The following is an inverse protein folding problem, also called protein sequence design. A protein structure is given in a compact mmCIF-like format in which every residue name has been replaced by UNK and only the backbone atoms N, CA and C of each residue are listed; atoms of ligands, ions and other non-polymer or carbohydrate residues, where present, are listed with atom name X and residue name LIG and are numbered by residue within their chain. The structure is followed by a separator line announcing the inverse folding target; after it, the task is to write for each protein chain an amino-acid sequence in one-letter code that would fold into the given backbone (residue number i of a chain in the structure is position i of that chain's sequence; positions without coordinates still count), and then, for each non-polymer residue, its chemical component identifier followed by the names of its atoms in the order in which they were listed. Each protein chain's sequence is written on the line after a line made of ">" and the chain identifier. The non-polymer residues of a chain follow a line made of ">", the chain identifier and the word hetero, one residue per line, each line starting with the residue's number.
data_IF_795123073404
#
_entry.id   IF_795123073404
#
_cell.length_a   1.000
_cell.length_b   1.000
_cell.length_c   1.000
_cell.angle_alpha   90.00
_cell.angle_beta   90.00
_cell.angle_gamma   90.00
#
_symmetry.space_group_name_H-M   'P 1'
#
loop_
_entity.id
_entity.type
_entity.pdbx_description
1 polymer ?
#
# COMPACT_ATOMS: atom_id res chain seq x y z
N UNK A 1 -30.56 17.99 9.88
CA UNK A 1 -29.60 17.38 10.08
C UNK A 1 -29.12 17.45 11.63
N UNK A 2 -29.13 16.31 12.60
CA UNK A 2 -28.41 16.77 13.69
C UNK A 2 -27.72 15.68 14.76
N UNK A 3 -26.76 15.20 14.71
CA UNK A 3 -26.33 14.30 15.40
C UNK A 3 -25.41 14.82 16.47
N UNK A 4 -25.18 13.63 18.13
CA UNK A 4 -24.17 13.92 18.84
C UNK A 4 -23.74 12.50 18.80
N UNK A 5 -21.76 12.80 18.68
CA UNK A 5 -20.83 11.66 18.56
C UNK A 5 -19.82 11.69 19.69
N UNK A 6 -19.39 11.12 19.76
CA UNK A 6 -17.47 10.89 20.54
C UNK A 6 -16.64 11.63 19.40
N UNK A 7 -15.74 12.44 20.23
CA UNK A 7 -14.79 13.07 19.51
C UNK A 7 -13.89 12.29 19.01
N UNK A 8 -13.16 10.73 19.41
CA UNK A 8 -12.61 10.35 18.81
C UNK A 8 -13.20 9.58 18.03
N UNK A 9 -14.38 8.85 18.20
CA UNK A 9 -15.14 8.08 17.03
C UNK A 9 -14.94 9.21 15.76
N UNK A 10 -15.61 10.52 15.91
CA UNK A 10 -15.65 11.32 14.86
C UNK A 10 -14.14 11.71 14.21
N UNK A 11 -13.03 11.83 14.86
CA UNK A 11 -11.96 11.88 14.34
C UNK A 11 -11.51 10.21 13.57
N UNK A 12 -11.77 9.09 14.20
CA UNK A 12 -11.14 8.02 13.88
C UNK A 12 -12.00 8.21 12.69
N UNK A 13 -12.99 8.01 12.11
CA UNK A 13 -13.78 8.09 11.18
C UNK A 13 -13.43 9.20 10.12
N UNK A 14 -13.28 10.00 10.07
CA UNK A 14 -12.44 11.49 9.66
C UNK A 14 -11.06 11.16 9.17
N UNK A 15 -9.85 10.39 9.92
CA UNK A 15 -8.82 10.27 9.53
C UNK A 15 -9.05 8.93 8.82
N UNK A 16 -9.90 7.87 8.34
CA UNK A 16 -10.07 7.10 7.77
C UNK A 16 -9.92 7.65 5.95
N UNK A 17 -10.90 8.39 6.53
CA UNK A 17 -11.34 8.87 4.87
C UNK A 17 -10.73 9.77 4.17
N UNK A 18 -10.16 10.43 4.80
CA UNK A 18 -9.68 11.77 4.73
C UNK A 18 -8.37 12.15 3.07
N UNK A 19 -7.61 11.18 3.32
CA UNK A 19 -6.61 11.09 2.82
C UNK A 19 -6.18 11.09 1.43
N UNK A 20 -7.44 10.70 0.55
CA UNK A 20 -7.95 10.29 -0.26
C UNK A 20 -8.39 11.93 -0.95
N UNK A 21 -8.63 12.78 -0.43
CA UNK A 21 -8.82 14.51 -0.60
C UNK A 21 -7.54 15.03 -1.08
N UNK A 22 -7.26 15.68 -2.04
CA UNK A 22 -6.07 16.47 -2.72
C UNK A 22 -6.19 17.52 -2.31
N UNK A 23 -4.88 18.12 -2.62
CA UNK A 23 -4.86 19.58 -1.71
C UNK A 23 -5.23 20.61 -3.02
N UNK A 24 -5.13 20.12 -4.43
CA UNK A 24 -5.53 20.68 -5.52
C UNK A 24 -6.73 19.70 -5.80
N UNK A 25 -8.04 20.01 -5.77
CA UNK A 25 -9.12 19.24 -6.78
C UNK A 25 -9.44 20.48 -7.97
N UNK A 26 -9.54 19.33 -9.06
CA UNK A 26 -10.27 20.38 -9.93
C UNK A 26 -11.89 20.63 -9.52
N UNK A 27 -12.73 20.07 -8.79
CA UNK A 27 -14.33 20.67 -8.20
C UNK A 27 -13.90 20.98 -6.77
N UNK A 28 -14.23 22.03 -5.89
CA UNK A 28 -14.41 22.11 -4.65
C UNK A 28 -14.74 21.32 -3.87
N UNK A 29 -16.26 20.60 -4.48
CA UNK A 29 -16.90 19.78 -3.91
C UNK A 29 -16.15 18.64 -3.23
N UNK A 30 -15.09 17.86 -4.09
CA UNK A 30 -13.86 17.10 -3.95
C UNK A 30 -12.79 17.14 -3.14
N UNK A 31 -13.32 18.90 -2.49
CA UNK A 31 -12.51 18.69 -0.88
C UNK A 31 -12.93 19.01 0.42
N UNK A 32 -14.50 17.89 -0.10
CA UNK A 32 -14.78 18.11 0.88
C UNK A 32 -15.41 16.98 1.71
N UNK A 33 -16.11 16.41 2.68
CA UNK A 33 -16.50 14.93 2.86
C UNK A 33 -18.08 15.02 3.17
N UNK A 34 -18.37 14.31 2.12
CA UNK A 34 -19.98 14.19 2.45
C UNK A 34 -19.93 13.37 4.28
N UNK A 35 -21.09 13.52 4.81
CA UNK A 35 -21.39 13.24 5.98
C UNK A 35 -22.79 12.82 5.85
N UNK A 36 -23.52 12.03 6.33
CA UNK A 36 -25.13 11.40 5.93
C UNK A 36 -25.41 10.90 7.36
N UNK A 37 -25.87 11.38 8.02
CA UNK A 37 -26.89 11.07 9.68
C UNK A 37 -27.84 10.28 9.26
N UNK A 38 -28.29 9.08 10.06
CA UNK A 38 -29.22 8.14 9.71
C UNK A 38 -29.17 7.09 10.72
N UNK A 39 -29.98 6.50 11.15
CA UNK A 39 -30.60 5.69 12.34
C UNK A 39 -29.49 6.08 13.44
N UNK A 40 -28.47 4.90 13.64
CA UNK A 40 -27.79 5.25 14.69
C UNK A 40 -25.94 5.73 14.42
N UNK A 41 -26.00 5.73 13.17
CA UNK A 41 -24.58 5.94 12.53
C UNK A 41 -24.91 7.41 11.84
N UNK A 42 -23.14 7.51 11.52
CA UNK A 42 -22.65 9.02 10.84
C UNK A 42 -21.98 8.08 9.39
N UNK A 43 -22.41 8.24 7.94
CA UNK A 43 -21.58 7.90 6.74
C UNK A 43 -20.76 9.14 7.21
N UNK A 44 -18.93 8.84 6.65
CA UNK A 44 -18.72 9.71 6.33
C UNK A 44 -17.74 9.16 4.89
N UNK A 45 -18.12 9.83 3.99
CA UNK A 45 -17.34 9.24 2.55
C UNK A 45 -16.81 10.86 2.03
N UNK A 46 -15.39 10.37 1.78
CA UNK A 46 -14.52 11.16 0.31
C UNK A 46 -14.13 10.56 -0.85
N UNK A 47 -13.78 11.59 -2.06
CA UNK A 47 -13.55 10.47 -3.55
C UNK A 47 -12.86 11.84 -4.13
N UNK A 48 -12.32 11.26 -4.76
CA UNK A 48 -11.33 12.06 -5.96
C UNK A 48 -12.06 12.07 -7.17
N UNK A 49 -12.67 11.01 -7.45
CA UNK A 49 -13.46 10.34 -8.87
C UNK A 49 -12.87 8.81 -9.50
N UNK A 50 -11.15 9.03 -8.97
CA UNK A 50 -10.61 7.50 -8.88
C UNK A 50 -10.23 6.87 -7.93
N UNK A 51 -10.62 7.17 -6.76
CA UNK A 51 -10.64 6.63 -5.52
C UNK A 51 -11.76 7.11 -4.49
N UNK A 52 -12.32 6.36 -3.84
CA UNK A 52 -13.33 6.70 -2.97
C UNK A 52 -12.92 5.62 -1.69
N UNK A 53 -13.47 6.59 -0.21
CA UNK A 53 -13.69 5.35 0.58
C UNK A 53 -14.66 6.37 1.78
N UNK A 54 -15.21 5.13 2.10
CA UNK A 54 -16.60 5.35 3.16
C UNK A 54 -16.11 4.47 4.50
N UNK A 55 -16.63 5.22 5.31
CA UNK A 55 -16.55 4.22 6.87
C UNK A 55 -17.76 4.92 7.72
N UNK A 56 -18.59 4.21 8.44
CA UNK A 56 -19.62 4.66 9.30
C UNK A 56 -18.84 4.53 11.00
N UNK A 57 -19.70 5.74 11.58
CA UNK A 57 -18.97 5.60 13.22
C UNK A 57 -20.24 5.74 13.74
N UNK A 58 -20.24 5.16 14.86
CA UNK A 58 -21.68 5.38 15.95
C UNK A 58 -21.45 6.98 16.58
N UNK A 59 -23.02 7.18 16.04
CA UNK A 59 -23.50 8.76 16.75
C UNK A 59 -24.67 8.15 17.25
N UNK A 60 -25.35 9.55 18.23
CA UNK A 60 -26.98 9.28 18.39
C UNK A 60 -27.23 10.49 17.43
N UNK A 61 -28.15 10.44 16.28
CA UNK A 61 -28.91 11.13 15.24
C UNK A 61 -30.50 11.29 15.99
N UNK A 62 -30.09 12.74 16.14
CA UNK A 62 -31.33 12.94 16.69
C UNK A 62 -32.55 13.66 15.20
N UNK A 63 -31.84 14.04 14.01
CA UNK A 63 -32.55 14.54 13.12
C UNK A 63 -31.65 14.06 11.72
N UNK A 64 -32.10 13.16 10.97
CA UNK A 64 -31.48 12.34 10.09
C UNK A 64 -31.44 13.81 8.61
N UNK A 65 -30.08 13.63 7.91
CA UNK A 65 -29.97 14.38 6.67
C UNK A 65 -28.65 14.35 6.10
N UNK A 66 -28.19 14.97 4.94
CA UNK A 66 -26.62 15.12 4.55
C UNK A 66 -26.36 16.02 4.20
N UNK A 67 -24.95 16.84 4.28
CA UNK A 67 -24.07 17.79 4.13
C UNK A 67 -22.63 17.47 3.65
N UNK A 68 -22.04 18.35 2.79
CA UNK A 68 -20.45 18.08 2.98
C UNK A 68 -19.68 19.03 3.34
N UNK A 69 -18.65 19.07 4.32
CA UNK A 69 -18.04 19.78 4.79
C UNK A 69 -16.20 20.01 4.52
N UNK A 70 -15.52 20.72 4.28
CA UNK A 70 -14.28 21.27 3.94
C UNK A 70 -13.46 20.37 5.17
N UNK A 71 -12.95 19.59 4.55
CA UNK A 71 -11.83 18.26 5.03
C UNK A 71 -10.92 19.19 6.24
N UNK A 72 -10.00 20.39 5.24
CA UNK A 72 -8.94 21.05 5.37
C UNK A 72 -9.12 21.97 6.84
N UNK A 73 -10.80 22.77 7.38
CA UNK A 73 -11.55 22.96 8.57
C UNK A 73 -11.94 21.92 9.02
N UNK A 74 -12.55 20.74 8.74
CA UNK A 74 -13.10 19.92 9.53
C UNK A 74 -12.20 19.12 10.32
N UNK A 75 -11.36 18.51 10.26
CA UNK A 75 -10.06 17.76 11.00
C UNK A 75 -9.37 18.58 11.78
N UNK A 76 -8.87 19.44 11.65
CA UNK A 76 -8.53 20.77 12.60
C UNK A 76 -9.61 21.02 13.87
N UNK A 77 -10.64 21.13 13.35
CA UNK A 77 -11.65 21.32 14.33
C UNK A 77 -11.55 20.56 15.42
N UNK A 78 -12.31 19.55 14.65
CA UNK A 78 -12.42 17.84 15.60
C UNK A 78 -11.11 17.21 16.15
N UNK A 79 -10.08 17.51 15.59
CA UNK A 79 -8.74 17.26 16.12
C UNK A 79 -8.44 18.58 17.72
N UNK A 80 -8.54 19.24 17.75
CA UNK A 80 -8.61 20.54 18.90
C UNK A 80 -9.45 20.06 20.19
N UNK A 81 -10.98 19.84 19.67
CA UNK A 81 -11.65 19.73 20.89
C UNK A 81 -11.56 19.04 21.87
N UNK A 82 -11.39 19.85 22.99
CA UNK A 82 -11.69 19.23 24.28
C UNK A 82 -12.30 18.37 25.00
N UNK A 83 -13.61 18.36 24.54
CA UNK A 83 -14.58 17.37 25.16
C UNK A 83 -14.75 16.18 24.56
N UNK A 84 -15.37 15.01 25.13
CA UNK A 84 -15.87 13.62 24.18
C UNK A 84 -16.76 13.85 23.52
N UNK A 85 -17.96 15.28 24.15
CA UNK A 85 -19.25 15.04 23.49
C UNK A 85 -19.08 16.24 22.51
N UNK A 86 -19.60 15.59 21.21
CA UNK A 86 -19.70 16.85 19.63
C UNK A 86 -20.78 16.67 19.63
N UNK A 87 -21.47 18.14 19.22
CA UNK A 87 -22.42 17.75 18.67
C UNK A 87 -22.81 18.43 17.34
N UNK A 88 -23.22 17.95 16.19
CA UNK A 88 -22.91 18.28 14.61
C UNK A 88 -24.50 18.86 14.59
N UNK A 89 -24.72 20.01 14.26
CA UNK A 89 -26.15 20.43 13.59
C UNK A 89 -26.21 21.29 12.30
N UNK A 90 -26.59 20.64 11.34
CA UNK A 90 -27.07 21.79 10.16
C UNK A 90 -28.19 23.29 10.76
N UNK A 91 -27.95 24.18 10.94
CA UNK A 91 -28.39 24.99 11.17
C UNK A 91 -29.15 26.06 10.45
N UNK A 92 -28.44 25.93 8.80
CA UNK A 92 -29.38 26.76 7.76
C UNK A 92 -29.01 25.62 6.66
N UNK A 93 -28.93 26.45 5.13
CA UNK A 93 -29.00 25.17 3.79
C UNK A 93 -27.87 25.00 4.00
N UNK A 94 -26.72 25.52 4.22
CA UNK A 94 -25.37 25.06 3.63
C UNK A 94 -24.56 25.02 5.08
N UNK A 95 -25.09 25.63 6.08
CA UNK A 95 -24.30 26.23 7.81
C UNK A 95 -24.00 24.65 8.85
N UNK A 96 -23.37 24.46 8.67
CA UNK A 96 -23.41 23.59 10.40
C UNK A 96 -22.82 23.77 11.67
N UNK A 97 -23.21 23.95 12.45
CA UNK A 97 -22.74 24.22 14.14
C UNK A 97 -21.99 22.82 14.67
N UNK A 98 -20.95 22.79 14.97
CA UNK A 98 -20.38 22.11 15.82
C UNK A 98 -20.20 22.46 17.26
N UNK A 99 -20.43 21.92 18.01
CA UNK A 99 -20.65 22.38 19.72
C UNK A 99 -19.69 21.26 20.29
N UNK A 100 -18.99 21.73 21.15
CA UNK A 100 -18.36 20.96 22.33
C UNK A 100 -18.41 21.51 23.27
N UNK A 101 -18.65 21.19 24.35
CA UNK A 101 -18.10 21.70 25.74
C UNK A 101 -18.86 23.44 25.41
N UNK A 102 -17.96 24.33 26.00
CA UNK A 102 -18.33 25.78 25.62
C UNK A 102 -18.05 26.02 24.12
N UNK A 103 -17.10 24.96 23.03
CA UNK A 103 -16.63 26.19 21.86
C UNK A 103 -17.63 25.13 20.90
N UNK A 104 -17.61 26.74 20.21
CA UNK A 104 -18.81 26.39 18.84
C UNK A 104 -17.88 26.81 17.72
N UNK A 105 -18.09 25.89 17.02
CA UNK A 105 -17.78 26.39 15.58
C UNK A 105 -19.19 26.77 14.71
N UNK A 106 -18.72 27.33 13.50
CA UNK A 106 -19.82 27.50 12.16
C UNK A 106 -18.88 27.09 10.90
N UNK A 107 -19.25 25.99 10.40
CA UNK A 107 -18.73 25.58 8.99
C UNK A 107 -19.31 25.79 8.22
N UNK A 108 -19.10 26.52 6.76
CA UNK A 108 -19.79 26.82 5.70
C UNK A 108 -19.31 25.24 4.99
N UNK A 109 -20.45 24.69 4.12
CA UNK A 109 -20.38 23.13 3.59
C UNK A 109 -21.28 23.69 2.16
N UNK A 110 -21.21 22.46 1.62
CA UNK A 110 -22.28 22.42 0.17
C UNK A 110 -23.08 21.36 0.25
N UNK A 111 -23.93 21.43 -0.53
CA UNK A 111 -24.86 20.41 -0.69
C UNK A 111 -24.61 19.21 -1.34
N UNK A 112 -25.22 18.35 -0.16
CA UNK A 112 -24.99 16.89 -0.59
C UNK A 112 -25.13 16.05 -1.83
N UNK A 113 -26.20 16.86 -2.78
CA UNK A 113 -26.48 16.34 -3.79
C UNK A 113 -25.64 16.53 -5.33
N UNK A 114 -24.47 18.04 -4.64
CA UNK A 114 -23.46 17.83 -5.85
C UNK A 114 -22.05 16.68 -5.70
N UNK A 115 -22.37 15.86 -4.55
CA UNK A 115 -21.21 14.84 -4.29
C UNK A 115 -21.13 13.71 -5.66
N UNK A 116 -20.12 13.48 -5.72
CA UNK A 116 -20.62 12.59 -7.06
C UNK A 116 -20.51 11.34 -5.99
N UNK A 117 -21.36 9.78 -6.51
CA UNK A 117 -21.37 9.02 -5.90
C UNK A 117 -20.84 8.13 -6.56
N UNK A 118 -20.03 6.77 -5.09
CA UNK A 118 -19.28 6.11 -4.92
C UNK A 118 -19.97 4.96 -5.26
N UNK A 119 -19.14 3.97 -6.01
CA UNK A 119 -20.24 2.70 -6.77
C UNK A 119 -20.29 1.87 -5.66
N UNK A 120 -21.86 1.05 -5.53
CA UNK A 120 -21.59 0.27 -4.90
C UNK A 120 -21.38 -1.13 -5.35
N UNK A 121 -20.97 -2.15 -4.86
CA UNK A 121 -20.50 -3.33 -4.88
C UNK A 121 -21.70 -4.22 -4.33
N UNK A 122 -22.73 -3.84 -4.12
CA UNK A 122 -23.53 -4.86 -3.17
C UNK A 122 -24.58 -5.83 -4.49
N UNK A 123 -24.11 -7.25 -3.90
CA UNK A 123 -24.89 -8.15 -4.71
C UNK A 123 -24.01 -8.77 -6.01
N UNK A 124 -22.78 -8.30 -5.83
CA UNK A 124 -21.56 -8.77 -6.95
C UNK A 124 -20.94 -10.46 -5.79
N UNK A 125 -19.97 -10.69 -7.14
CA UNK A 125 -19.00 -12.12 -6.59
C UNK A 125 -17.95 -11.21 -5.32
N UNK A 126 -17.63 -12.12 -4.38
CA UNK A 126 -16.92 -11.22 -3.53
C UNK A 126 -15.35 -12.48 -3.22
N UNK A 127 -14.74 -11.86 -3.65
CA UNK A 127 -13.20 -12.82 -2.93
C UNK A 127 -13.22 -12.05 -1.22
N UNK A 128 -12.85 -13.01 -0.37
CA UNK A 128 -12.57 -13.09 0.77
C UNK A 128 -10.97 -13.54 0.85
N UNK A 129 -10.22 -12.80 1.46
CA UNK A 129 -8.85 -12.47 2.01
C UNK A 129 -8.57 -12.03 3.36
N UNK A 130 -7.72 -12.57 4.56
CA UNK A 130 -7.50 -12.03 5.08
C UNK A 130 -6.44 -10.98 5.24
N UNK A 131 -6.68 -9.93 6.24
CA UNK A 131 -6.44 -8.48 6.11
C UNK A 131 -4.76 -8.72 6.33
N UNK A 132 -4.19 -9.51 7.01
CA UNK A 132 -2.71 -9.53 7.41
C UNK A 132 -2.07 -10.02 6.52
N UNK A 133 -2.52 -10.98 6.25
CA UNK A 133 -2.10 -11.78 4.70
C UNK A 133 -2.40 -10.41 3.13
N UNK A 134 -3.05 -10.07 2.78
CA UNK A 134 -2.95 -8.83 2.26
C UNK A 134 -2.35 -8.13 2.36
N UNK A 135 -1.92 -7.37 3.46
CA UNK A 135 -0.89 -6.46 3.78
C UNK A 135 1.04 -7.01 3.91
N UNK A 136 0.59 -8.53 4.20
CA UNK A 136 1.92 -8.67 4.00
C UNK A 136 2.25 -9.17 2.55
N UNK A 137 1.43 -8.94 1.75
CA UNK A 137 1.25 -9.31 0.25
C UNK A 137 1.97 -7.82 -0.15
N UNK A 138 1.25 -7.11 -0.28
CA UNK A 138 1.27 -5.54 -0.66
C UNK A 138 3.09 -5.05 0.12
N UNK A 139 3.01 -5.18 1.16
CA UNK A 139 3.99 -4.78 1.85
C UNK A 139 5.32 -5.47 1.12
N UNK A 140 5.54 -6.91 0.75
CA UNK A 140 6.80 -7.48 -0.18
C UNK A 140 6.55 -6.92 -1.85
N UNK A 141 5.78 -6.33 -2.26
CA UNK A 141 6.17 -6.20 -3.73
C UNK A 141 5.42 -4.53 -3.89
N UNK A 142 4.99 -3.70 -3.58
CA UNK A 142 4.76 -2.57 -3.55
C UNK A 142 6.03 -1.21 -3.61
N UNK A 143 7.12 -2.15 -2.89
CA UNK A 143 8.33 -0.77 -3.14
C UNK A 143 9.12 -1.18 -4.53
N UNK A 144 8.53 -2.21 -5.44
CA UNK A 144 9.08 -2.33 -6.88
C UNK A 144 8.13 -1.85 -7.72
N UNK A 145 7.25 -0.73 -7.72
CA UNK A 145 6.20 -0.51 -8.28
C UNK A 145 7.33 0.99 -9.21
N UNK A 146 6.67 1.37 -10.42
CA UNK A 146 7.77 2.56 -10.75
C UNK A 146 6.70 4.28 -10.29
N UNK A 147 7.58 5.08 -9.79
CA UNK A 147 7.52 6.08 -9.59
C UNK A 147 6.88 7.21 -10.67
N UNK A 148 7.62 6.70 -12.04
CA UNK A 148 7.13 7.72 -13.15
C UNK A 148 5.55 7.29 -13.57
N UNK A 149 4.69 8.79 -13.16
CA UNK A 149 3.30 8.36 -13.61
C UNK A 149 3.11 7.84 -15.29
N UNK A 150 4.10 8.33 -15.87
CA UNK A 150 3.95 8.22 -17.57
C UNK A 150 3.80 6.85 -17.79
N UNK A 151 4.69 5.51 -16.60
CA UNK A 151 4.29 4.56 -17.11
C UNK A 151 3.38 3.87 -16.18
N UNK A 152 2.06 4.18 -16.48
CA UNK A 152 0.73 4.11 -15.96
C UNK A 152 0.50 2.55 -15.39
N UNK A 153 0.44 1.91 -16.68
CA UNK A 153 0.92 0.46 -16.26
C UNK A 153 1.89 -0.54 -15.04
N UNK A 154 3.06 0.31 -14.93
CA UNK A 154 3.94 -0.15 -13.88
C UNK A 154 3.87 0.82 -12.56
N UNK A 155 3.41 2.06 -12.52
CA UNK A 155 2.70 2.49 -11.52
C UNK A 155 1.54 2.28 -10.98
N UNK A 156 1.89 1.07 -10.22
CA UNK A 156 0.68 0.49 -9.82
C UNK A 156 1.22 -1.15 -9.04
N UNK A 157 0.46 -2.00 -8.71
CA UNK A 157 0.48 -3.42 -8.60
C UNK A 157 -0.53 -4.50 -9.28
N UNK A 158 -0.30 -5.14 -9.97
CA UNK A 158 -0.67 -6.11 -10.29
C UNK A 158 -1.02 -7.69 -9.91
N UNK A 159 -2.77 -7.69 -9.57
CA UNK A 159 -3.36 -8.95 -9.08
C UNK A 159 -3.83 -9.85 -9.68
N UNK A 160 -3.62 -10.92 -9.82
CA UNK A 160 -3.90 -11.86 -10.72
C UNK A 160 -4.68 -13.05 -9.49
N UNK A 161 -6.05 -13.21 -9.82
CA UNK A 161 -6.51 -14.40 -9.25
C UNK A 161 -6.92 -15.11 -10.15
N UNK A 162 -5.99 -16.57 -9.88
CA UNK A 162 -6.43 -18.10 -10.12
C UNK A 162 -6.77 -19.09 -9.31
N UNK A 163 -6.75 -20.20 -9.84
CA UNK A 163 -7.80 -21.43 -8.90
C UNK A 163 -6.79 -21.55 -7.99
N UNK A 164 -7.62 -20.92 -6.74
CA UNK A 164 -7.20 -21.67 -5.10
C UNK A 164 -5.65 -20.20 -4.64
N UNK A 165 -5.31 -19.44 -6.02
CA UNK A 165 -4.28 -18.35 -5.79
C UNK A 165 -4.48 -17.18 -6.14
N UNK A 166 -3.80 -16.19 -4.85
CA UNK A 166 -3.64 -15.30 -5.49
C UNK A 166 -2.11 -14.53 -5.46
N UNK A 167 -1.92 -14.06 -6.62
CA UNK A 167 -0.31 -13.64 -6.93
C UNK A 167 -0.61 -11.97 -7.04
N UNK A 168 0.26 -11.49 -6.69
CA UNK A 168 0.87 -9.70 -6.67
C UNK A 168 2.41 -9.15 -7.02
N UNK A 169 2.11 -8.99 -7.86
CA UNK A 169 3.73 -8.60 -8.56
C UNK A 169 3.69 -6.73 -8.61
N UNK A 170 4.66 -6.47 -8.72
CA UNK A 170 5.42 -4.84 -8.87
C UNK A 170 6.49 -4.85 -9.58
N UNK A 171 6.68 -3.47 -11.02
CA UNK A 171 8.04 -3.74 -11.39
C UNK A 171 8.19 -2.53 -12.08
N UNK A 172 9.18 -2.10 -12.04
CA UNK A 172 9.86 -0.73 -12.73
C UNK A 172 10.34 -0.74 -13.53
N UNK A 173 10.93 -2.24 -14.29
CA UNK A 173 11.84 -2.50 -15.34
C UNK A 173 12.84 -2.63 -14.94
N UNK A 174 13.41 -2.31 -13.61
CA UNK A 174 14.49 -2.35 -13.51
C UNK A 174 15.04 -3.26 -12.27
N UNK A 175 13.80 -4.20 -11.81
CA UNK A 175 13.69 -4.64 -10.78
C UNK A 175 12.07 -5.41 -10.78
N UNK A 176 11.43 -6.65 -9.96
CA UNK A 176 10.22 -6.76 -9.61
C UNK A 176 10.34 -7.83 -8.78
N UNK A 177 9.12 -7.23 -7.80
CA UNK A 177 9.06 -8.25 -7.09
C UNK A 177 7.56 -9.24 -6.89
N UNK A 178 7.29 -10.09 -6.73
CA UNK A 178 6.40 -11.41 -6.74
C UNK A 178 6.05 -11.71 -5.60
N UNK A 179 5.00 -11.58 -4.71
CA UNK A 179 4.43 -12.34 -3.95
C UNK A 179 3.01 -13.63 -3.91
N UNK A 180 3.11 -14.41 -3.93
CA UNK A 180 1.89 -15.69 -3.78
C UNK A 180 1.45 -16.12 -2.42
N UNK A 181 -0.05 -16.42 -2.90
CA UNK A 181 -0.73 -17.23 -1.58
C UNK A 181 -1.76 -17.51 -1.86
N UNK A 182 -1.92 -18.88 -1.19
CA UNK A 182 -3.19 -19.46 -1.68
C UNK A 182 -4.42 -19.12 -1.07
N UNK A 183 -5.35 -19.19 -2.01
CA UNK A 183 -6.50 -18.21 -1.52
C UNK A 183 -7.93 -19.34 -2.13
N UNK A 184 -8.63 -19.64 -0.74
CA UNK A 184 -9.73 -20.82 -1.22
C UNK A 184 -10.99 -20.11 -1.87
N UNK A 185 -11.89 -20.33 -2.35
CA UNK A 185 -13.30 -19.64 -3.32
C UNK A 185 -12.90 -18.88 -4.73
N UNK A 186 -11.99 -18.86 -5.19
CA UNK A 186 -11.36 -18.18 -6.24
C UNK A 186 -11.73 -19.29 -7.84
N UNK A 187 -12.75 -19.33 -8.13
CA UNK A 187 -13.34 -20.09 -8.92
C UNK A 187 -12.81 -19.57 -10.51
N UNK A 188 -12.72 -17.83 -10.75
CA UNK A 188 -12.37 -17.11 -12.10
C UNK A 188 -11.40 -16.73 -11.68
N UNK A 189 -10.56 -16.84 -12.85
CA UNK A 189 -9.33 -16.14 -13.15
C UNK A 189 -9.66 -14.27 -13.08
N UNK A 190 -9.19 -14.08 -12.61
CA UNK A 190 -9.36 -11.91 -12.73
C UNK A 190 -7.88 -11.48 -12.31
N UNK A 191 -7.54 -10.56 -13.66
CA UNK A 191 -6.62 -9.98 -13.76
C UNK A 191 -6.98 -8.65 -13.29
N UNK A 192 -5.91 -7.42 -12.35
CA UNK A 192 -6.20 -6.33 -12.22
C UNK A 192 -4.85 -5.51 -12.37
N UNK A 193 -4.79 -4.37 -12.36
CA UNK A 193 -3.72 -3.42 -12.34
C UNK A 193 -4.55 -2.67 -11.24
N UNK A 194 -3.67 -2.20 -9.86
CA UNK A 194 -4.34 -1.18 -9.30
C UNK A 194 -3.03 -0.09 -8.79
N UNK A 195 -4.05 1.02 -9.32
CA UNK A 195 -3.06 2.15 -8.88
C UNK A 195 -2.07 2.53 -7.72
N UNK A 196 -0.90 2.92 -7.70
CA UNK A 196 -0.16 3.14 -6.48
C UNK A 196 -0.59 3.97 -5.36
N UNK A 197 -1.58 4.93 -5.63
CA UNK A 197 -2.44 5.56 -4.46
C UNK A 197 -3.16 4.58 -3.98
N UNK A 198 -3.97 3.48 -4.81
CA UNK A 198 -5.26 3.14 -4.29
C UNK A 198 -4.06 1.95 -3.20
N UNK A 199 -3.04 1.17 -3.80
CA UNK A 199 -2.07 0.49 -2.83
C UNK A 199 -1.84 0.96 -1.62
N UNK A 200 -1.70 1.97 -1.62
CA UNK A 200 -1.22 3.43 -0.44
C UNK A 200 -2.41 3.33 0.43
N UNK A 201 -3.57 3.61 0.40
CA UNK A 201 -4.93 3.76 0.98
C UNK A 201 -5.05 2.66 1.50
N UNK A 202 -4.79 1.09 0.80
CA UNK A 202 -5.17 -0.28 1.12
C UNK A 202 -4.64 -0.25 2.06
N UNK A 203 -3.16 -0.04 1.97
CA UNK A 203 -2.10 -0.94 3.05
C UNK A 203 -2.48 -0.24 4.35
N UNK A 204 -2.70 1.61 4.11
CA UNK A 204 -2.98 2.10 5.82
C UNK A 204 -4.03 2.22 6.53
N UNK A 205 -5.41 1.00 5.35
CA UNK A 205 -6.86 0.82 6.10
C UNK A 205 -6.57 -0.61 6.39
N UNK A 206 -5.92 -1.39 6.14
CA UNK A 206 -5.88 -2.80 6.29
C UNK A 206 -5.35 -3.05 7.88
N UNK A 207 -6.20 -3.44 8.45
CA UNK A 207 -6.35 -4.17 10.21
C UNK A 207 -6.23 -5.69 10.21
N UNK A 208 -5.26 -5.74 11.40
CA UNK A 208 -5.10 -7.19 11.76
C UNK A 208 -6.46 -7.69 12.64
N UNK A 209 -6.69 -9.18 12.01
CA UNK A 209 -7.64 -9.97 12.17
C UNK A 209 -8.82 -10.00 11.58
N UNK A 210 -8.86 -9.26 10.37
CA UNK A 210 -10.70 -9.49 9.92
C UNK A 210 -10.37 -9.58 8.61
N UNK A 211 -11.71 -9.68 7.67
CA UNK A 211 -11.54 -10.14 5.99
C UNK A 211 -11.25 -8.90 5.48
N UNK A 212 -10.57 -8.79 4.16
CA UNK A 212 -10.92 -7.57 3.59
C UNK A 212 -11.82 -8.52 2.07
N UNK A 213 -13.23 -8.12 1.95
CA UNK A 213 -14.17 -9.03 0.50
C UNK A 213 -13.44 -7.92 -0.82
N UNK A 214 -13.22 -8.17 -1.78
CA UNK A 214 -12.92 -7.90 -2.81
C UNK A 214 -14.04 -7.88 -3.73
N UNK A 215 -14.85 -7.46 -4.75
CA UNK A 215 -15.77 -7.13 -5.40
C UNK A 215 -15.10 -6.51 -6.49
N UNK A 216 -15.43 -6.39 -7.54
CA UNK A 216 -14.99 -5.86 -9.02
C UNK A 216 -16.47 -5.54 -10.09
N UNK A 217 -16.02 -4.48 -10.71
CA UNK A 217 -16.92 -4.41 -12.15
C UNK A 217 -15.54 -4.26 -13.30
N UNK A 218 -16.09 -3.97 -14.60
CA UNK A 218 -15.11 -3.96 -15.77
C UNK A 218 -14.11 -2.63 -15.47
N UNK A 219 -14.36 -1.75 -14.86
CA UNK A 219 -13.76 -0.51 -14.71
C UNK A 219 -13.25 -0.18 -13.39
N UNK A 220 -13.48 -0.85 -11.91
CA UNK A 220 -13.63 -0.59 -10.74
C UNK A 220 -13.52 -1.78 -10.04
N UNK A 221 -12.64 -1.59 -8.70
CA UNK A 221 -12.62 -2.41 -7.88
C UNK A 221 -12.92 -1.61 -6.37
N UNK A 222 -14.23 -2.97 -5.25
CA UNK A 222 -14.23 -2.41 -4.27
C UNK A 222 -13.50 -3.03 -3.32
N UNK A 223 -12.77 -2.88 -2.19
CA UNK A 223 -12.23 -3.62 -1.02
C UNK A 223 -13.20 -2.79 0.13
N UNK A 224 -13.63 -4.31 0.72
CA UNK A 224 -15.03 -3.80 2.15
C UNK A 224 -14.07 -4.49 3.22
N UNK A 225 -13.46 -4.00 3.93
CA UNK A 225 -12.71 -4.27 4.96
C UNK A 225 -13.62 -4.14 6.31
N UNK A 226 -13.16 -5.71 7.13
CA UNK A 226 -14.33 -5.71 8.55
C UNK A 226 -13.41 -4.92 9.03
N UNK A 227 -13.89 -4.28 10.19
CA UNK A 227 -13.33 -3.53 11.41
C UNK A 227 -13.11 -4.37 12.54
N UNK A 228 -12.07 -4.46 13.08
CA UNK A 228 -11.67 -5.00 14.39
C UNK A 228 -12.93 -4.56 15.49
N UNK A 229 -13.78 -5.34 16.18
CA UNK A 229 -14.76 -5.28 17.00
C UNK A 229 -13.98 -3.98 18.35
N UNK A 230 -12.15 -3.86 18.57
CA UNK A 230 -12.03 -3.14 19.36
C UNK A 230 -11.44 -1.73 18.95
N UNK A 231 -12.21 -1.82 17.65
CA UNK A 231 -11.54 -0.01 17.22
C UNK A 231 -12.96 0.97 17.59
N UNK A 232 -12.23 1.92 18.34
CA UNK A 232 -13.44 2.62 19.13
C UNK A 232 -14.13 3.64 18.03
N UNK A 233 -15.36 3.05 17.71
CA UNK A 233 -16.41 4.41 17.27
C UNK A 233 -16.40 3.65 15.48
N UNK A 234 -15.82 2.68 15.08
CA UNK A 234 -16.00 2.50 13.44
C UNK A 234 -17.01 1.45 13.76
N UNK A 235 -17.78 0.93 12.75
CA UNK A 235 -19.01 0.50 12.57
C UNK A 235 -18.90 -0.43 11.44
N UNK A 236 -19.09 -1.89 11.48
CA UNK A 236 -19.17 -2.81 10.25
C UNK A 236 -17.97 -2.64 9.57
N UNK A 237 -17.65 -1.95 8.61
CA UNK A 237 -16.88 -2.25 7.46
C UNK A 237 -16.37 -0.49 7.26
N UNK A 238 -14.75 -0.76 6.63
CA UNK A 238 -14.33 0.63 5.66
C UNK A 238 -14.59 0.22 4.26
N UNK A 239 -15.04 0.62 3.54
CA UNK A 239 -14.97 0.42 2.06
C UNK A 239 -14.24 1.48 1.23
N UNK A 240 -13.28 1.02 0.09
CA UNK A 240 -12.34 1.27 -0.64
C UNK A 240 -12.65 1.04 -2.13
N UNK A 241 -13.03 2.02 -2.65
CA UNK A 241 -13.76 1.40 -4.20
C UNK A 241 -12.51 2.19 -4.89
N UNK A 242 -11.50 1.98 -6.09
CA UNK A 242 -10.81 2.46 -7.02
C UNK A 242 -11.19 2.23 -8.07
N UNK A 243 -10.68 2.57 -9.12
CA UNK A 243 -10.37 2.71 -10.60
C UNK A 243 -9.40 1.70 -10.73
N UNK A 244 -9.57 0.38 -11.53
CA UNK A 244 -7.96 -0.35 -12.20
C UNK A 244 -7.40 0.73 -13.79
N UNK A 245 -6.41 0.51 -13.63
CA UNK A 245 -5.27 0.92 -14.44
C UNK A 245 -5.92 -0.02 -15.62
N UNK A 246 -5.98 0.63 -17.04
CA UNK A 246 -6.40 0.12 -18.44
C UNK A 246 -5.45 -0.52 -18.96
N UNK A 247 -5.29 -1.86 -19.60
CA UNK A 247 -4.21 -2.06 -20.03
C UNK A 247 -3.70 -3.69 -19.98
N UNK A 248 -2.60 -4.44 -20.43
CA UNK A 248 -1.86 -5.47 -20.20
C UNK A 248 -0.84 -5.39 -19.34
N UNK A 249 -0.42 -6.06 -18.40
CA UNK A 249 1.17 -5.85 -17.28
C UNK A 249 1.44 -6.96 -18.60
N UNK A 250 2.80 -6.42 -18.10
CA UNK A 250 4.04 -7.17 -18.63
C UNK A 250 3.97 -8.75 -18.54
N UNK A 251 4.00 -9.16 -19.26
CA UNK A 251 4.44 -10.88 -18.90
C UNK A 251 6.06 -10.96 -17.91
N UNK A 252 5.39 -10.82 -16.81
CA UNK A 252 6.48 -10.68 -15.90
C UNK A 252 6.93 -12.54 -15.57
N UNK A 253 6.68 -13.49 -16.06
CA UNK A 253 6.94 -14.75 -15.89
C UNK A 253 8.55 -14.69 -16.85
N UNK A 254 8.90 -14.17 -17.85
CA UNK A 254 10.19 -14.07 -18.98
C UNK A 254 10.57 -13.27 -17.74
N UNK A 255 10.57 -12.56 -17.09
CA UNK A 255 12.22 -12.00 -16.96
C UNK A 255 12.51 -12.55 -15.51
N UNK A 256 11.42 -14.04 -14.70
CA UNK A 256 12.00 -14.46 -13.35
C UNK A 256 13.19 -15.27 -14.33
N UNK A 257 14.40 -15.74 -13.73
CA UNK A 257 15.62 -16.89 -13.88
C UNK A 257 14.25 -18.11 -14.04
N UNK A 258 14.59 -19.35 -14.98
CA UNK A 258 14.25 -20.70 -14.29
C UNK A 258 15.37 -21.40 -13.47
N UNK A 259 16.66 -21.00 -14.06
CA UNK A 259 17.46 -21.26 -13.22
C UNK A 259 18.25 -20.31 -12.81
N UNK A 260 18.73 -20.47 -11.63
CA UNK A 260 19.61 -19.32 -10.57
C UNK A 260 20.87 -19.55 -10.80
N UNK A 261 21.63 -20.92 -10.68
CA UNK A 261 23.06 -20.78 -10.97
C UNK A 261 23.07 -21.19 -9.46
N UNK A 262 23.84 -20.25 -8.69
CA UNK A 262 24.62 -20.59 -7.74
C UNK A 262 24.06 -19.99 -7.02
N UNK A 263 23.60 -20.41 -5.29
CA UNK A 263 22.68 -19.92 -3.96
C UNK A 263 23.40 -19.72 -3.04
N UNK A 264 23.28 -19.05 -2.95
CA UNK A 264 23.62 -18.35 -1.08
C UNK A 264 23.03 -18.34 -0.22
N UNK A 265 22.77 -19.00 1.18
CA UNK A 265 21.92 -18.56 2.29
C UNK A 265 22.53 -17.14 3.22
N UNK A 266 21.93 -16.65 3.67
CA UNK A 266 22.10 -15.51 4.25
C UNK A 266 21.28 -14.84 5.29
N UNK A 267 21.99 -14.27 6.63
CA UNK A 267 21.04 -13.59 7.71
C UNK A 267 20.86 -12.37 6.84
N UNK A 268 19.24 -12.42 7.00
CA UNK A 268 19.01 -10.98 6.48
C UNK A 268 19.15 -9.96 6.96
N UNK A 269 19.30 -10.22 8.55
CA UNK A 269 19.58 -8.43 8.35
C UNK A 269 21.44 -8.47 8.10
N UNK A 270 22.06 -9.02 8.52
CA UNK A 270 23.82 -9.05 8.19
C UNK A 270 23.69 -8.39 7.24
N UNK A 271 22.81 -9.18 5.73
CA UNK A 271 23.08 -8.46 4.56
C UNK A 271 22.43 -7.06 4.13
N UNK A 272 21.53 -6.78 4.75
CA UNK A 272 21.09 -5.29 4.87
C UNK A 272 21.88 -4.38 5.76
N UNK A 273 22.44 -4.78 6.83
CA UNK A 273 23.41 -3.98 7.59
C UNK A 273 24.52 -3.83 6.56
N UNK A 274 25.21 -4.81 5.94
CA UNK A 274 26.38 -4.60 5.21
C UNK A 274 26.05 -3.64 3.81
N UNK A 275 25.15 -4.00 3.44
CA UNK A 275 24.58 -3.19 1.97
C UNK A 275 24.49 -1.62 2.18
N UNK A 276 23.85 -1.53 3.35
CA UNK A 276 23.71 -0.13 4.30
C UNK A 276 24.62 0.53 3.69
N UNK A 277 25.53 -0.33 5.20
CA UNK A 277 27.31 0.41 5.28
C UNK A 277 27.74 0.68 3.58
N UNK A 278 27.62 -0.14 3.03
CA UNK A 278 28.44 -0.59 1.45
C UNK A 278 28.01 0.74 0.98
N UNK A 279 26.72 1.27 0.86
CA UNK A 279 25.38 2.36 0.20
C UNK A 279 26.52 3.83 0.65
N UNK A 280 27.00 3.56 1.74
CA UNK A 280 27.35 4.86 2.40
C UNK A 280 28.18 5.66 1.32
N UNK A 281 28.78 5.07 0.27
CA UNK A 281 30.07 4.96 -0.66
C UNK A 281 29.70 5.27 -2.05
N UNK A 282 28.49 5.28 -2.17
CA UNK A 282 28.04 5.63 -3.46
C UNK A 282 27.61 7.00 -3.44
N UNK A 283 27.68 7.43 -4.81
CA UNK A 283 27.31 8.85 -5.23
C UNK A 283 25.95 9.06 -6.38
N UNK A 284 25.92 10.18 -6.34
CA UNK A 284 24.23 9.86 -7.52
C UNK A 284 25.02 9.46 -8.99
N UNK A 285 26.21 9.71 -9.25
CA UNK A 285 26.57 9.58 -10.28
C UNK A 285 27.05 7.68 -10.24
N UNK A 286 27.29 7.30 -9.68
CA UNK A 286 27.41 5.76 -9.60
C UNK A 286 27.22 5.37 -7.97
N UNK A 287 25.53 5.15 -8.17
CA UNK A 287 24.63 4.36 -7.32
C UNK A 287 24.69 3.19 -7.29
N UNK A 288 26.04 2.32 -7.44
CA UNK A 288 26.49 1.08 -7.76
C UNK A 288 27.22 0.23 -6.41
N UNK A 289 26.33 -1.08 -5.55
CA UNK A 289 27.61 -2.17 -4.90
C UNK A 289 27.82 -3.23 -5.93
N UNK A 290 28.97 -3.31 -5.64
CA UNK A 290 29.65 -4.65 -6.14
C UNK A 290 29.52 -5.92 -5.01
N UNK A 291 28.74 -7.12 -5.69
CA UNK A 291 28.65 -8.38 -4.67
C UNK A 291 29.35 -9.33 -5.40
N UNK A 292 30.39 -9.90 -4.59
CA UNK A 292 31.87 -10.94 -5.03
C UNK A 292 31.41 -11.87 -4.15
N UNK A 293 31.55 -13.48 -4.90
CA UNK A 293 31.62 -14.25 -4.10
C UNK A 293 32.16 -15.40 -4.92
N UNK A 294 33.17 -16.16 -4.09
CA UNK A 294 33.98 -16.95 -4.66
C UNK A 294 34.19 -18.92 -3.39
N UNK A 295 34.03 -19.72 -4.32
CA UNK A 295 34.65 -20.84 -3.66
C UNK A 295 35.65 -20.96 -2.48
N UNK A 296 36.42 -19.94 -3.20
CA UNK A 296 38.12 -19.95 -2.44
C UNK A 296 37.79 -19.23 -0.61
N UNK A 297 37.40 -17.79 -1.10
CA UNK A 297 37.35 -17.48 0.42
C UNK A 297 35.74 -17.68 1.12
N UNK A 298 34.42 -18.21 0.78
CA UNK A 298 33.83 -18.48 1.54
C UNK A 298 32.77 -17.55 2.61
N UNK A 299 33.59 -16.41 1.35
CA UNK A 299 32.77 -14.50 1.68
C UNK A 299 31.49 -14.28 0.72
N UNK A 300 31.01 -13.86 0.47
CA UNK A 300 29.73 -13.01 -0.05
C UNK A 300 30.44 -11.65 0.37
N UNK A 301 31.73 -10.71 -0.46
CA UNK A 301 32.08 -9.67 -0.51
C UNK A 301 31.11 -7.95 -0.78
N UNK A 302 30.95 -7.65 -0.25
CA UNK A 302 29.99 -6.39 -0.73
C UNK A 302 30.66 -5.44 -0.69
N UNK A 303 31.23 -4.40 -1.72
CA UNK A 303 32.18 -3.35 -1.97
C UNK A 303 31.46 -2.71 -2.65
N UNK A 304 31.73 -1.26 -2.09
CA UNK A 304 31.38 -0.02 -3.03
C UNK A 304 32.32 1.34 -3.23
N UNK A 305 32.23 1.90 -4.65
CA UNK A 305 34.09 2.82 -4.78
C UNK A 305 33.55 4.00 -5.34
N UNK A 306 33.30 5.41 -4.64
CA UNK A 306 33.19 6.61 -5.46
C UNK A 306 34.27 7.91 -4.97
N UNK A 307 34.12 8.78 -5.50
CA UNK A 307 35.16 9.93 -5.45
C UNK A 307 35.50 9.86 -4.03
N UNK A 308 34.79 9.53 -3.12
CA UNK A 308 34.88 9.98 -1.52
C UNK A 308 35.51 9.07 -0.79
N UNK A 309 35.80 7.43 -1.57
CA UNK A 309 36.48 6.32 -0.88
C UNK A 309 35.62 5.26 -1.27
N UNK A 310 36.12 4.04 -0.88
CA UNK A 310 35.84 2.78 -0.83
C UNK A 310 35.04 2.16 0.23
N UNK A 311 34.47 1.11 0.13
CA UNK A 311 33.55 0.15 1.23
C UNK A 311 33.86 -0.71 1.18
N UNK A 312 34.03 -2.09 1.93
CA UNK A 312 34.35 -3.53 1.91
C UNK A 312 33.93 -3.85 2.98
N UNK A 313 32.46 -4.69 2.60
CA UNK A 313 31.66 -5.12 3.96
C UNK A 313 31.79 -7.04 3.21
N UNK A 314 32.80 -7.96 4.32
CA UNK A 314 33.01 -8.90 3.86
C UNK A 314 31.58 -9.84 5.06
N UNK A 315 31.15 -11.09 4.48
CA UNK A 315 30.06 -11.64 4.89
C UNK A 315 29.87 -13.22 4.76
N UNK A 316 30.94 -13.64 5.94
CA UNK A 316 30.76 -15.47 5.90
C UNK A 316 29.58 -16.34 5.47
N UNK A 317 30.20 -16.97 3.92
CA UNK A 317 28.94 -17.81 4.06
C UNK A 317 29.75 -18.66 3.49
N UNK A 318 28.34 -19.96 3.43
CA UNK A 318 29.01 -21.19 3.01
C UNK A 318 28.73 -21.71 1.18
N UNK A 319 28.97 -21.62 0.61
CA UNK A 319 29.29 -21.09 -1.20
C UNK A 319 30.23 -22.66 -1.58
N UNK A 320 29.22 -23.27 -2.50
CA UNK A 320 29.86 -24.33 -3.28
C UNK A 320 29.40 -24.32 -5.48
N UNK A 321 28.98 -22.55 -5.56
CA UNK A 321 29.24 -22.54 -6.93
C UNK A 321 30.04 -21.62 -7.29
N UNK A 322 29.85 -21.33 -8.55
CA UNK A 322 31.06 -20.58 -9.69
C UNK A 322 31.35 -19.16 -8.76
N UNK A 323 32.93 -18.73 -9.06
CA UNK A 323 32.91 -17.48 -8.66
C UNK A 323 32.26 -16.47 -9.55
N UNK A 324 31.53 -15.97 -8.80
CA UNK A 324 30.54 -14.70 -9.33
C UNK A 324 31.08 -13.49 -9.16
N UNK A 325 30.86 -12.29 -10.21
CA UNK A 325 31.05 -11.00 -9.37
C UNK A 325 29.86 -10.17 -10.02
N UNK A 326 28.79 -9.55 -9.29
CA UNK A 326 27.89 -8.97 -9.98
C UNK A 326 27.39 -7.44 -9.59
N UNK A 327 27.28 -6.77 -9.88
CA UNK A 327 26.53 -5.05 -9.54
C UNK A 327 25.18 -4.86 -9.61
N UNK A 328 24.71 -4.03 -8.65
CA UNK A 328 23.91 -3.39 -8.28
C UNK A 328 23.32 -2.38 -7.83
N UNK A 329 22.10 -1.59 -7.86
CA UNK A 329 21.90 -0.28 -6.99
C UNK A 329 21.33 -0.71 -6.03
N UNK A 330 21.87 -0.32 -4.89
CA UNK A 330 22.10 -0.78 -3.16
C UNK A 330 20.48 -0.98 -2.63
N UNK A 331 19.66 0.02 -3.33
CA UNK A 331 18.31 0.19 -2.87
C UNK A 331 17.44 -0.79 -3.49
N UNK A 332 17.85 -1.26 -4.32
CA UNK A 332 17.41 -2.37 -5.20
C UNK A 332 17.23 -3.81 -4.40
N UNK A 333 18.03 -3.86 -3.44
CA UNK A 333 18.74 -5.09 -2.57
C UNK A 333 18.01 -4.48 -1.29
N UNK A 334 18.25 -2.97 -0.83
CA UNK A 334 17.65 -2.82 0.71
C UNK A 334 16.11 -3.16 0.52
N UNK A 335 15.28 -2.87 -0.26
CA UNK A 335 14.04 -2.60 -0.23
C UNK A 335 13.21 -3.85 0.21
N UNK A 336 13.69 -5.29 -0.77
CA UNK A 336 13.39 -6.23 -0.32
C UNK A 336 13.72 -6.60 0.59
N UNK A 337 14.72 -7.01 1.24
CA UNK A 337 15.55 -7.26 2.71
C UNK A 337 14.33 -6.23 3.73
N UNK A 338 14.10 -4.88 3.80
CA UNK A 338 13.16 -4.46 4.20
C UNK A 338 11.95 -4.73 4.21
N UNK A 339 11.27 -5.65 3.22
CA UNK A 339 10.29 -5.59 3.36
C UNK A 339 9.96 -7.47 4.18
N UNK A 340 10.93 -7.94 3.69
CA UNK A 340 10.96 -9.74 4.04
C UNK A 340 11.07 -9.61 5.76
N UNK A 341 10.61 -10.42 6.64
CA UNK A 341 10.29 -10.67 8.24
C UNK A 341 11.07 -12.21 8.64
N UNK A 342 11.55 -12.96 7.86
CA UNK A 342 12.07 -14.15 7.62
C UNK A 342 13.78 -13.75 8.06
N UNK A 343 14.44 -14.66 9.51
CA UNK A 343 15.65 -14.69 9.38
C UNK A 343 16.51 -14.74 8.59
N UNK A 344 16.60 -15.54 7.58
CA UNK A 344 17.32 -15.90 6.91
C UNK A 344 16.86 -15.79 5.37
N UNK A 345 17.13 -15.68 4.10
CA UNK A 345 17.07 -15.69 3.03
C UNK A 345 17.56 -16.32 1.48
N UNK A 346 17.70 -16.46 0.75
CA UNK A 346 18.47 -17.01 -0.30
C UNK A 346 18.57 -15.89 -1.13
N UNK A 347 20.03 -15.77 -1.91
CA UNK A 347 20.38 -14.96 -3.08
C UNK A 347 20.96 -15.82 -3.96
N UNK A 348 20.48 -15.84 -5.20
CA UNK A 348 20.70 -16.72 -6.51
C UNK A 348 21.33 -15.91 -7.57
N UNK A 349 22.13 -16.30 -8.50
CA UNK A 349 23.17 -15.82 -9.17
C UNK A 349 23.50 -16.70 -10.10
N UNK A 350 23.49 -16.43 -11.22
CA UNK A 350 23.88 -17.40 -12.79
C UNK A 350 25.35 -16.89 -12.90
N UNK A 351 25.30 -15.11 -13.42
CA UNK A 351 26.68 -14.69 -13.80
C UNK A 351 26.79 -13.20 -13.66
N UNK A 352 27.37 -12.43 -14.09
CA UNK A 352 27.48 -10.97 -13.81
C UNK A 352 26.57 -10.01 -14.89
N UNK A 353 25.60 -10.56 -15.60
CA UNK A 353 24.98 -10.16 -16.82
C UNK A 353 23.47 -10.57 -16.43
N UNK A 354 23.05 -12.01 -15.99
CA UNK A 354 22.05 -12.14 -15.50
C UNK A 354 21.24 -11.48 -14.39
N UNK A 355 19.97 -11.56 -14.49
CA UNK A 355 19.27 -10.99 -12.83
C UNK A 355 20.17 -11.59 -12.07
N UNK A 356 19.90 -11.08 -10.62
CA UNK A 356 19.76 -11.56 -9.46
C UNK A 356 18.98 -11.82 -8.32
N UNK A 357 18.58 -13.18 -8.11
CA UNK A 357 17.19 -13.28 -7.03
C UNK A 357 16.99 -14.00 -6.22
N UNK A 358 16.76 -12.88 -5.07
CA UNK A 358 16.38 -12.97 -3.36
C UNK A 358 15.13 -13.71 -3.66
N UNK A 359 14.97 -14.69 -2.45
CA UNK A 359 13.80 -15.37 -2.35
C UNK A 359 13.86 -15.16 -0.75
N UNK A 360 12.55 -15.90 -0.36
CA UNK A 360 12.08 -15.89 1.39
C UNK A 360 12.32 -17.34 1.18
N UNK A 361 11.94 -17.82 1.96
CA UNK A 361 12.30 -19.57 2.08
C UNK A 361 11.22 -19.99 2.56
N UNK A 362 9.86 -19.56 2.41
CA UNK A 362 8.60 -19.57 2.67
C UNK A 362 8.22 -19.95 1.16
N UNK A 363 8.93 -20.06 -0.13
CA UNK A 363 8.29 -20.37 -1.83
C UNK A 363 7.26 -19.08 -2.25
N UNK A 364 6.41 -18.56 -1.24
CA UNK A 364 5.47 -17.38 -1.56
C UNK A 364 6.11 -16.06 -1.65
N UNK A 365 7.50 -15.38 -1.49
CA UNK A 365 8.22 -14.49 -2.34
C UNK A 365 9.22 -14.54 -3.40
N UNK A 366 9.66 -13.78 -4.47
CA UNK A 366 10.57 -13.57 -5.03
C UNK A 366 10.67 -12.28 -5.72
N UNK A 367 12.25 -11.40 -4.97
CA UNK A 367 12.73 -10.27 -6.18
C UNK A 367 13.67 -10.40 -6.81
N UNK A 368 13.07 -10.15 -8.39
CA UNK A 368 14.35 -10.05 -9.74
C UNK A 368 14.95 -8.87 -9.47
N UNK A 369 16.45 -8.95 -9.34
CA UNK A 369 17.21 -7.55 -9.29
C UNK A 369 17.81 -7.73 -10.86
N UNK A 370 17.79 -6.31 -11.65
CA UNK A 370 18.87 -6.60 -12.96
C UNK A 370 19.82 -5.77 -12.18
N UNK A 371 21.15 -6.41 -13.03
CA UNK A 371 22.30 -5.98 -12.57
C UNK A 371 22.65 -4.39 -13.01
N UNK A 372 23.86 -3.91 -12.82
CA UNK A 372 24.29 -2.94 -13.31
C UNK A 372 25.30 -3.34 -14.51
N UNK A 373 25.78 -2.42 -15.51
CA UNK A 373 27.06 -2.93 -15.88
C UNK A 373 28.35 -1.90 -14.90
N UNK A 374 29.14 -2.97 -15.01
CA UNK A 374 30.58 -2.58 -14.32
C UNK A 374 31.25 -1.41 -15.02
N UNK A 375 31.53 -0.27 -15.08
CA UNK A 375 32.15 0.21 -15.80
C UNK A 375 33.32 0.40 -15.26
#
# INVERSE_FOLDING_TARGET
>A
MKFKVNRNHFFNGLSSVTNVVGSRATMPILQNVLIEAEGDTVTLTTTNLDLGICCRIKAAVSSPGRITLPVKKLVPIVRALSSSDTIVELTSKDRVKITSGSSVFQVAGLPAEQFPPISNFAGLPTIAINQDHLGDMLRKVSYAQSSDENRYILNGVFFEFTEGKLTVVATDGRRLAKCERKLAGTDKALALILPARTIIELMRLLKSGGKAHVSHNERQVGFTLDVPTNEEGLVDRIQLVSKVVEGNYPNYRQVIPKDAGAKVRLEREKLLESVNRAALMTDDRNNTIRMSVTKKTQNLEISARSESGDAHEPIAVKYEGPDVNIAFNPQYIIDPLKALTEDEIDLEFKDEMSPGVLRGLKDDFLCVVMPQRIS
#
